data_IF_808933729828
#
_entry.id   IF_808933729828
#
_cell.length_a   1.000
_cell.length_b   1.000
_cell.length_c   1.000
_cell.angle_alpha   90.00
_cell.angle_beta   90.00
_cell.angle_gamma   90.00
#
_symmetry.space_group_name_H-M   'P 1'
#
loop_
_entity.id
_entity.type
_entity.pdbx_description
1 polymer ?
#
# COMPACT_ATOMS: atom_id res chain seq x y z
N UNK A 1 1.45 -17.08 2.93
CA UNK A 1 1.12 -16.21 4.02
C UNK A 1 1.91 -14.89 3.90
N UNK A 2 1.11 -13.32 4.12
CA UNK A 2 1.85 -12.31 3.79
C UNK A 2 2.85 -12.00 4.60
N UNK A 3 3.96 -11.47 3.88
CA UNK A 3 5.40 -10.46 4.28
C UNK A 3 4.93 -9.29 3.87
N UNK A 4 3.47 -9.14 4.44
CA UNK A 4 3.44 -7.51 3.91
C UNK A 4 3.83 -6.61 5.07
N UNK A 5 4.02 -6.98 6.49
CA UNK A 5 3.84 -6.56 7.51
C UNK A 5 5.35 -6.94 8.56
N UNK A 6 6.59 -7.00 8.01
CA UNK A 6 7.75 -7.23 8.74
C UNK A 6 8.42 -5.85 9.68
N UNK A 7 7.68 -4.85 10.08
CA UNK A 7 8.45 -3.57 10.29
C UNK A 7 7.51 -2.73 11.34
N UNK A 8 6.84 -3.12 11.87
CA UNK A 8 6.00 -2.20 13.08
C UNK A 8 6.09 -2.78 14.08
N UNK A 9 6.62 -2.19 15.88
CA UNK A 9 6.10 -3.14 16.89
C UNK A 9 4.50 -3.12 17.30
N UNK A 10 4.59 -4.30 16.97
CA UNK A 10 3.26 -4.85 17.40
C UNK A 10 2.09 -4.12 18.92
N UNK A 11 3.05 -4.24 19.44
CA UNK A 11 2.00 -3.35 20.40
C UNK A 11 2.26 -1.74 20.10
N UNK A 12 2.70 -1.12 19.14
CA UNK A 12 2.25 0.22 19.12
C UNK A 12 1.03 0.03 18.27
N UNK A 13 1.03 -1.06 17.48
CA UNK A 13 0.13 -0.79 15.85
C UNK A 13 -1.46 -1.40 16.89
N UNK A 14 -1.25 -2.19 17.92
CA UNK A 14 -2.98 -2.21 18.33
C UNK A 14 -3.07 -1.50 19.31
N UNK A 15 -2.61 -0.53 20.14
CA UNK A 15 -2.78 0.22 20.44
C UNK A 15 -3.41 1.60 19.84
N UNK A 16 -2.78 1.69 19.07
CA UNK A 16 -3.26 2.76 17.89
C UNK A 16 -4.46 2.63 17.05
N UNK A 17 -4.75 0.79 16.93
CA UNK A 17 -5.94 0.72 16.28
C UNK A 17 -6.99 0.33 17.71
N UNK A 18 -7.00 0.38 18.85
CA UNK A 18 -7.74 0.23 19.82
C UNK A 18 -7.94 1.91 19.88
N UNK A 19 -7.20 3.34 20.17
CA UNK A 19 -7.30 4.24 20.12
C UNK A 19 -8.23 4.90 18.80
N UNK A 20 -8.37 4.45 17.56
CA UNK A 20 -8.58 4.54 16.47
C UNK A 20 -10.24 4.20 16.67
N UNK A 21 -10.81 2.74 17.20
CA UNK A 21 -11.92 2.51 16.97
C UNK A 21 -12.74 3.49 18.10
N UNK A 22 -12.05 3.37 19.64
CA UNK A 22 -12.26 4.25 20.66
C UNK A 22 -12.79 5.16 20.30
N UNK A 23 -11.75 6.19 19.45
CA UNK A 23 -12.42 7.51 18.72
C UNK A 23 -13.58 7.16 17.83
N UNK A 24 -13.43 6.51 17.17
CA UNK A 24 -14.80 6.23 15.72
C UNK A 24 -15.93 6.15 16.67
N UNK A 25 -15.71 5.25 17.61
CA UNK A 25 -17.52 4.61 18.46
C UNK A 25 -17.86 5.87 19.24
N UNK A 26 -16.97 6.07 19.87
CA UNK A 26 -17.24 7.55 20.62
C UNK A 26 -17.58 8.87 20.30
N UNK A 27 -17.96 9.17 18.88
CA UNK A 27 -18.21 9.94 17.84
C UNK A 27 -19.50 9.47 17.94
N UNK A 28 -19.37 8.73 17.37
CA UNK A 28 -20.57 7.59 16.48
C UNK A 28 -21.85 7.43 18.40
N UNK A 29 -20.99 7.36 19.82
CA UNK A 29 -22.29 7.10 20.81
C UNK A 29 -22.16 8.63 20.71
N UNK A 30 -22.13 9.31 21.16
CA UNK A 30 -22.09 11.02 21.07
C UNK A 30 -23.46 11.72 19.99
N UNK A 31 -22.96 11.07 18.86
CA UNK A 31 -24.46 11.00 18.33
C UNK A 31 -25.80 10.89 18.60
N UNK A 32 -25.50 9.93 18.90
CA UNK A 32 -26.86 8.78 19.10
C UNK A 32 -27.50 9.44 20.59
N UNK A 33 -26.55 9.84 21.47
CA UNK A 33 -26.69 10.60 22.64
C UNK A 33 -27.25 11.88 22.46
N UNK A 34 -27.08 12.55 21.37
CA UNK A 34 -27.57 13.72 21.03
C UNK A 34 -29.07 13.90 20.24
N UNK A 35 -29.40 12.80 19.77
CA UNK A 35 -30.47 12.09 19.68
C UNK A 35 -31.51 11.96 20.02
N UNK A 36 -31.21 10.69 20.78
CA UNK A 36 -32.05 10.27 22.18
C UNK A 36 -31.07 9.60 23.27
N UNK A 37 -31.10 10.13 24.44
CA UNK A 37 -29.76 9.72 25.35
C UNK A 37 -30.31 8.23 25.88
N UNK A 38 -31.72 7.96 25.89
CA UNK A 38 -32.41 6.73 26.72
C UNK A 38 -32.73 5.74 26.02
N UNK A 39 -32.76 5.52 24.40
CA UNK A 39 -33.84 5.69 23.60
C UNK A 39 -33.00 4.92 22.40
N UNK A 40 -32.18 5.36 21.62
CA UNK A 40 -31.02 5.40 21.05
C UNK A 40 -29.97 4.05 20.39
N UNK A 41 -30.07 3.43 21.78
CA UNK A 41 -28.67 2.28 21.65
C UNK A 41 -28.96 1.10 20.91
N UNK A 42 -30.11 0.74 20.46
CA UNK A 42 -30.84 -0.37 19.40
C UNK A 42 -29.76 0.09 17.87
N UNK A 43 -30.30 1.53 18.03
CA UNK A 43 -29.79 2.35 16.65
C UNK A 43 -27.87 1.80 16.78
N UNK A 44 -27.64 2.17 18.05
CA UNK A 44 -26.01 2.39 17.81
C UNK A 44 -25.62 1.41 17.98
N UNK A 45 -26.21 0.22 18.58
CA UNK A 45 -25.44 -1.43 18.37
C UNK A 45 -25.61 -2.07 17.03
N UNK A 46 -27.12 -1.44 16.48
CA UNK A 46 -27.13 -1.64 15.54
C UNK A 46 -26.06 -1.38 14.30
N UNK A 47 -25.31 -0.18 14.23
CA UNK A 47 -24.36 0.68 13.80
C UNK A 47 -22.82 0.33 13.92
N UNK A 48 -22.32 0.02 15.15
CA UNK A 48 -21.60 -0.74 16.11
C UNK A 48 -21.15 -2.08 14.58
N UNK A 49 -21.97 -2.73 14.89
CA UNK A 49 -22.21 -3.98 13.94
C UNK A 49 -21.80 -4.02 13.04
N UNK A 50 -22.73 -2.88 12.51
CA UNK A 50 -22.82 -2.70 10.77
C UNK A 50 -21.17 -2.58 10.17
N UNK A 51 -20.71 -1.50 11.04
CA UNK A 51 -19.54 -0.98 10.86
C UNK A 51 -18.18 -1.87 10.75
N UNK A 52 -18.32 -2.03 12.00
CA UNK A 52 -16.90 -3.44 12.07
C UNK A 52 -17.12 -4.74 10.68
N UNK A 53 -18.81 -4.80 10.64
CA UNK A 53 -18.20 -5.70 9.66
C UNK A 53 -18.34 -5.22 8.38
N UNK A 54 -18.41 -4.39 7.92
CA UNK A 54 -18.25 -3.29 6.41
C UNK A 54 -16.79 -3.21 6.70
N UNK A 55 -16.44 -2.65 7.56
CA UNK A 55 -14.77 -2.39 7.79
C UNK A 55 -13.80 -3.46 7.47
N UNK A 56 -13.85 -4.48 8.02
CA UNK A 56 -13.38 -6.03 8.48
C UNK A 56 -13.28 -6.32 7.41
N UNK A 57 -14.21 -6.74 6.52
CA UNK A 57 -14.76 -7.56 5.35
C UNK A 57 -14.01 -6.53 4.02
N UNK A 58 -14.20 -4.90 4.18
CA UNK A 58 -13.65 -4.48 3.00
C UNK A 58 -12.34 -4.34 2.77
N UNK A 59 -11.72 -4.43 4.39
CA UNK A 59 -10.03 -3.90 4.55
C UNK A 59 -9.28 -5.46 4.39
N UNK A 60 -10.19 -6.66 4.34
CA UNK A 60 -9.01 -7.80 4.85
C UNK A 60 -9.52 -8.14 3.78
N UNK A 61 -10.73 -8.69 3.13
CA UNK A 61 -11.10 -9.39 2.12
C UNK A 61 -11.25 -8.76 0.85
N UNK A 62 -12.09 -7.72 0.36
CA UNK A 62 -12.04 -6.76 -0.86
C UNK A 62 -10.69 -6.29 -1.56
N UNK A 63 -10.26 -4.89 -0.24
CA UNK A 63 -9.27 -4.71 -0.71
C UNK A 63 -8.46 -5.42 -1.35
N UNK A 64 -7.73 -6.29 -0.67
CA UNK A 64 -6.60 -7.67 -1.17
C UNK A 64 -6.86 -7.95 -2.36
N UNK A 65 -7.88 -8.61 -2.93
CA UNK A 65 -8.78 -9.45 -3.40
C UNK A 65 -9.52 -8.56 -4.96
N UNK A 66 -9.53 -7.62 -4.80
CA UNK A 66 -10.70 -7.06 -5.86
C UNK A 66 -10.36 -5.68 -6.28
N UNK A 67 -10.08 -4.58 -5.05
CA UNK A 67 -9.52 -3.05 -5.21
C UNK A 67 -8.25 -3.29 -5.52
N UNK A 68 -7.09 -4.16 -5.12
CA UNK A 68 -5.39 -3.77 -5.51
C UNK A 68 -5.68 -4.80 -7.14
N UNK A 69 -6.09 -5.61 -7.21
CA UNK A 69 -6.11 -6.14 -8.39
C UNK A 69 -6.71 -6.04 -10.15
N UNK A 70 -7.43 -4.27 -9.28
CA UNK A 70 -8.10 -3.27 -10.21
C UNK A 70 -9.83 -4.37 -10.58
N UNK A 71 -10.25 -4.94 -9.93
CA UNK A 71 -11.60 -5.67 -10.65
C UNK A 71 -12.43 -4.33 -10.00
N UNK A 72 -12.68 -3.75 -10.60
CA UNK A 72 -13.41 -2.31 -9.97
C UNK A 72 -14.88 -2.58 -10.26
N UNK A 73 -15.16 -3.52 -10.95
CA UNK A 73 -17.19 -3.92 -11.23
C UNK A 73 -17.36 -4.74 -9.92
N UNK A 74 -16.81 -5.56 -9.11
CA UNK A 74 -16.87 -6.15 -8.24
C UNK A 74 -17.16 -5.13 -6.59
N UNK A 75 -16.18 -4.22 -6.83
CA UNK A 75 -16.17 -3.00 -5.62
C UNK A 75 -17.32 -2.70 -6.02
N UNK A 76 -17.64 -2.15 -7.15
CA UNK A 76 -19.10 -1.10 -7.26
C UNK A 76 -20.56 -2.50 -6.84
N UNK A 77 -20.39 -3.59 -7.34
CA UNK A 77 -21.00 -4.67 -6.68
C UNK A 77 -20.91 -4.89 -4.95
N UNK A 78 -19.88 -4.52 -4.53
CA UNK A 78 -19.46 -4.74 -3.04
C UNK A 78 -20.31 -3.22 -2.45
N UNK A 79 -19.73 -2.36 -2.89
CA UNK A 79 -20.95 -0.95 -2.26
C UNK A 79 -22.01 -1.02 -2.40
N UNK A 80 -22.60 -1.78 -3.04
CA UNK A 80 -24.08 -1.84 -3.39
C UNK A 80 -24.59 -2.36 -2.26
N UNK A 81 -24.12 -3.55 -2.52
CA UNK A 81 -24.29 -4.87 -1.44
C UNK A 81 -24.21 -4.26 0.10
N UNK A 82 -23.12 -3.22 0.85
CA UNK A 82 -23.28 -3.10 1.89
C UNK A 82 -23.68 -2.22 2.29
N UNK A 83 -24.67 -1.09 1.31
CA UNK A 83 -25.65 -0.26 1.33
C UNK A 83 -26.65 -0.81 1.46
N UNK A 84 -26.96 -1.91 0.75
CA UNK A 84 -28.29 -2.17 0.75
C UNK A 84 -28.44 -3.75 2.14
N UNK A 85 -27.17 -3.74 2.73
CA UNK A 85 -27.16 -4.20 3.81
C UNK A 85 -27.41 -3.57 5.03
N UNK A 86 -26.88 -2.13 5.07
CA UNK A 86 -27.11 -1.45 6.14
C UNK A 86 -28.28 -1.23 6.24
N UNK A 87 -28.86 -0.63 4.95
CA UNK A 87 -30.45 -0.52 4.79
C UNK A 87 -31.05 -1.36 5.31
N UNK A 88 -31.16 -2.35 5.08
CA UNK A 88 -31.53 -3.62 5.57
C UNK A 88 -31.87 -3.84 6.91
N UNK A 89 -30.50 -3.83 7.57
CA UNK A 89 -30.42 -4.11 8.74
C UNK A 89 -31.33 -2.53 9.88
N UNK A 90 -30.91 -1.69 8.92
CA UNK A 90 -31.37 0.18 9.98
C UNK A 90 -33.02 -0.07 9.93
N UNK A 91 -33.80 -0.66 8.98
CA UNK A 91 -35.25 -0.63 9.17
C UNK A 91 -35.60 -1.61 9.98
N UNK A 92 -34.84 -2.96 10.33
CA UNK A 92 -34.77 -3.96 11.15
C UNK A 92 -34.90 -3.25 12.32
N UNK A 93 -33.47 -2.05 12.79
CA UNK A 93 -33.25 -1.92 14.33
C UNK A 93 -34.49 -0.79 14.50
N UNK A 94 -34.94 0.08 13.45
CA UNK A 94 -36.12 1.27 13.51
C UNK A 94 -37.44 0.19 14.13
N UNK A 95 -38.18 -0.60 13.82
CA UNK A 95 -38.97 -1.69 14.20
C UNK A 95 -38.83 -2.14 15.55
N UNK A 96 -37.49 -2.68 15.70
CA UNK A 96 -37.25 -3.20 17.38
C UNK A 96 -37.66 -2.23 18.11
N UNK A 97 -37.20 -0.69 18.06
CA UNK A 97 -36.80 0.47 18.20
C UNK A 97 -38.25 0.70 18.59
N UNK A 98 -38.95 1.25 17.67
CA UNK A 98 -40.56 1.27 18.18
C UNK A 98 -40.97 0.15 19.16
N UNK A 99 -40.76 -0.65 19.11
CA UNK A 99 -41.83 -2.00 19.35
C UNK A 99 -41.31 -2.06 21.20
N UNK A 100 -39.70 -1.58 21.43
CA UNK A 100 -38.90 -2.25 22.52
C UNK A 100 -38.97 -0.98 23.77
N UNK A 101 -38.63 0.58 22.89
CA UNK A 101 -38.41 1.71 23.50
C UNK A 101 -39.67 2.36 23.22
N UNK A 102 -39.34 3.76 24.02
CA UNK A 102 -40.56 5.05 23.87
C UNK A 102 -39.44 6.32 23.10
N UNK A 103 -39.17 6.49 21.83
CA UNK A 103 -38.31 6.92 21.43
C UNK A 103 -38.86 8.62 21.81
N UNK A 104 -37.75 9.56 21.64
CA UNK A 104 -38.23 11.22 21.71
C UNK A 104 -38.89 11.60 20.85
N UNK A 105 -39.17 12.94 20.51
CA UNK A 105 -39.92 13.43 19.00
C UNK A 105 -38.72 13.71 18.21
N UNK A 106 -37.27 13.75 18.15
CA UNK A 106 -36.36 13.56 17.28
C UNK A 106 -35.98 12.23 16.60
N UNK A 107 -35.90 11.48 18.06
CA UNK A 107 -35.37 9.98 17.45
C UNK A 107 -36.76 9.39 16.75
N UNK A 108 -38.12 10.04 17.33
CA UNK A 108 -39.24 9.30 16.58
C UNK A 108 -39.04 9.87 14.88
N UNK A 109 -38.89 11.11 14.78
CA UNK A 109 -39.08 11.62 13.26
C UNK A 109 -38.13 11.15 12.58
N UNK A 110 -36.70 10.64 13.25
CA UNK A 110 -35.64 9.53 12.30
C UNK A 110 -36.49 8.32 11.84
N UNK A 111 -36.95 7.81 13.40
CA UNK A 111 -37.54 6.32 12.67
C UNK A 111 -39.28 6.44 11.58
N UNK A 112 -39.68 7.60 10.93
CA UNK A 112 -40.35 7.89 10.25
C UNK A 112 -39.68 7.84 8.82
N UNK A 113 -38.83 9.08 8.68
CA UNK A 113 -38.05 8.75 7.71
C UNK A 113 -37.43 7.07 7.08
N UNK A 114 -37.29 6.87 8.47
CA UNK A 114 -36.77 5.10 7.74
C UNK A 114 -38.39 3.92 7.53
N UNK A 115 -39.10 4.15 8.26
CA UNK A 115 -40.29 3.32 8.07
C UNK A 115 -41.48 3.80 7.51
N UNK A 116 -41.16 4.80 6.89
CA UNK A 116 -42.70 5.69 5.91
C UNK A 116 -42.92 4.71 4.83
N UNK A 117 -41.56 4.75 3.81
CA UNK A 117 -41.29 3.99 2.49
C UNK A 117 -41.12 2.96 2.79
N UNK A 118 -41.04 1.65 3.81
CA UNK A 118 -41.36 0.46 3.88
C UNK A 118 -40.02 -0.04 4.06
N UNK A 119 -39.36 -1.51 3.66
CA UNK A 119 -38.40 -2.06 3.24
C UNK A 119 -37.25 -1.58 2.43
N UNK A 120 -37.93 -0.87 1.41
CA UNK A 120 -37.54 0.05 0.35
C UNK A 120 -37.05 1.25 0.13
N UNK A 121 -37.39 1.26 1.39
CA UNK A 121 -37.60 3.25 1.50
C UNK A 121 -36.47 3.76 1.18
N UNK A 122 -34.75 3.29 1.59
CA UNK A 122 -33.81 3.43 1.23
C UNK A 122 -33.35 3.61 -0.80
N UNK A 123 -33.69 3.06 -1.24
CA UNK A 123 -33.76 3.03 -2.64
C UNK A 123 -34.70 4.05 -3.54
N UNK A 124 -35.70 4.92 -2.91
CA UNK A 124 -36.66 5.52 -3.19
C UNK A 124 -35.54 7.18 -3.78
N UNK A 125 -36.45 7.71 -4.85
CA UNK A 125 -35.84 8.85 -5.08
C UNK A 125 -36.13 10.17 -4.09
N UNK A 126 -36.80 10.35 -2.90
CA UNK A 126 -38.00 10.89 -2.15
C UNK A 126 -36.64 11.06 -0.91
N UNK A 127 -36.39 10.08 -0.34
CA UNK A 127 -35.27 9.51 0.65
C UNK A 127 -33.87 9.32 0.35
N UNK A 128 -33.26 8.60 -0.75
CA UNK A 128 -32.22 8.11 -1.38
C UNK A 128 -31.11 9.33 -0.02
N UNK A 129 -31.47 10.10 -0.14
CA UNK A 129 -30.25 11.36 0.05
C UNK A 129 -29.94 11.22 1.42
N UNK A 130 -30.92 11.34 2.19
CA UNK A 130 -31.07 10.90 3.62
C UNK A 130 -30.19 9.97 4.22
N UNK A 131 -30.63 8.35 3.72
CA UNK A 131 -30.03 7.65 3.65
C UNK A 131 -28.82 7.77 3.31
N UNK A 132 -28.20 8.05 2.03
CA UNK A 132 -27.03 7.95 1.51
C UNK A 132 -25.83 8.98 2.52
N UNK A 133 -26.42 9.82 3.09
CA UNK A 133 -25.65 10.78 3.78
C UNK A 133 -25.41 10.46 5.54
N UNK A 134 -26.13 9.53 5.65
CA UNK A 134 -26.32 8.71 7.18
C UNK A 134 -25.20 7.57 7.25
N UNK A 135 -25.40 6.42 5.52
CA UNK A 135 -24.67 5.73 5.53
C UNK A 135 -22.84 6.22 5.56
N UNK A 136 -22.55 7.25 4.31
CA UNK A 136 -21.55 8.31 4.46
C UNK A 136 -21.06 8.21 5.58
N UNK A 137 -21.55 9.21 6.35
CA UNK A 137 -21.13 9.08 8.02
C UNK A 137 -20.78 8.41 8.72
N UNK A 138 -21.57 7.16 8.40
CA UNK A 138 -21.09 5.95 9.32
C UNK A 138 -19.93 5.09 8.75
N UNK A 139 -19.49 5.38 7.44
CA UNK A 139 -17.81 4.38 7.21
C UNK A 139 -17.01 5.36 6.66
N UNK A 140 -16.97 6.67 5.85
CA UNK A 140 -16.30 7.48 5.25
C UNK A 140 -15.08 7.58 6.61
N UNK A 141 -15.12 8.13 7.68
CA UNK A 141 -13.87 8.51 8.35
C UNK A 141 -12.91 6.83 8.40
N UNK A 142 -13.63 5.99 9.00
CA UNK A 142 -13.04 4.39 9.07
C UNK A 142 -12.57 3.96 7.67
N UNK A 143 -13.07 4.02 6.55
CA UNK A 143 -12.58 3.42 5.77
C UNK A 143 -11.97 4.39 5.03
N UNK A 144 -12.16 5.64 4.74
CA UNK A 144 -10.87 6.50 4.20
C UNK A 144 -9.48 6.59 4.83
N UNK A 145 -9.10 6.16 6.14
CA UNK A 145 -8.27 6.33 6.71
C UNK A 145 -7.73 4.62 5.93
N UNK A 146 -8.56 3.76 5.90
CA UNK A 146 -7.86 2.63 5.96
C UNK A 146 -7.58 2.24 4.01
N UNK A 147 -8.24 2.88 3.41
CA UNK A 147 -7.59 3.14 2.12
C UNK A 147 -6.15 3.79 1.84
N UNK A 148 -6.49 5.56 2.68
CA UNK A 148 -5.30 6.45 2.68
C UNK A 148 -3.67 5.05 2.91
N UNK A 149 -4.03 4.39 4.35
CA UNK A 149 -2.86 3.20 4.56
C UNK A 149 -2.75 1.98 3.65
N UNK A 150 -3.70 1.45 2.84
CA UNK A 150 -3.46 0.73 1.74
C UNK A 150 -2.28 1.23 0.86
N UNK A 151 -2.66 2.62 0.34
CA UNK A 151 -2.84 3.05 -0.95
C UNK A 151 -0.53 3.35 -0.11
N UNK A 152 -0.58 4.11 0.91
CA UNK A 152 0.62 4.63 1.47
C UNK A 152 1.43 3.18 1.22
N UNK A 153 1.27 1.58 2.01
CA UNK A 153 1.98 0.43 1.96
C UNK A 153 2.02 -0.03 0.06
N UNK A 154 1.55 0.25 -0.20
CA UNK A 154 1.30 -0.40 -1.81
C UNK A 154 2.82 0.77 -2.35
N UNK A 155 1.99 1.71 -2.33
CA UNK A 155 3.92 2.88 -2.93
C UNK A 155 5.11 2.37 -2.14
N UNK A 156 4.66 2.46 -0.97
CA UNK A 156 6.27 1.87 -0.03
C UNK A 156 7.07 0.63 -0.90
N UNK A 157 6.02 -0.45 -1.17
CA UNK A 157 6.50 -1.57 -1.53
C UNK A 157 6.91 -1.79 -2.75
N UNK A 158 6.51 -0.75 -3.71
CA UNK A 158 6.62 -0.88 -5.01
C UNK A 158 7.85 0.05 -5.25
N UNK A 159 7.88 1.28 -4.54
CA UNK A 159 9.33 2.19 -4.55
C UNK A 159 10.51 1.11 -3.62
N UNK A 160 10.08 0.35 -2.25
CA UNK A 160 11.31 -0.71 -2.09
C UNK A 160 11.75 -1.57 -3.28
N UNK A 161 11.13 -2.04 -4.30
CA UNK A 161 10.81 -2.93 -5.49
C UNK A 161 11.79 -2.32 -6.59
N UNK A 162 12.03 -1.11 -6.71
CA UNK A 162 12.83 -0.26 -7.67
C UNK A 162 13.57 -0.24 -7.24
N UNK A 163 14.25 0.71 -5.79
CA UNK A 163 15.06 0.50 -5.55
C UNK A 163 16.13 -0.57 -5.61
N UNK A 164 15.84 -1.84 -5.01
CA UNK A 164 15.94 -3.23 -4.97
C UNK A 164 16.20 -3.47 -6.37
N UNK A 165 15.89 -3.27 -7.30
CA UNK A 165 15.77 -3.78 -9.43
C UNK A 165 17.35 -2.67 -9.30
N UNK A 166 17.22 -1.45 -9.05
CA UNK A 166 18.29 -0.54 -9.55
C UNK A 166 19.57 -1.02 -8.74
N UNK A 167 19.58 -1.27 -7.73
CA UNK A 167 20.99 -1.80 -7.04
C UNK A 167 21.75 -3.27 -7.86
N UNK A 168 20.42 -3.83 -8.46
CA UNK A 168 20.63 -5.49 -9.09
C UNK A 168 21.82 -5.31 -10.53
N UNK A 169 21.00 -4.03 -11.13
CA UNK A 169 21.12 -3.30 -12.84
C UNK A 169 22.56 -2.76 -11.89
N UNK A 170 22.98 -2.05 -11.24
CA UNK A 170 24.32 -1.64 -11.51
C UNK A 170 25.15 -2.72 -10.83
N UNK A 171 25.04 -3.41 -9.86
CA UNK A 171 25.67 -4.78 -9.68
C UNK A 171 26.28 -5.51 -11.19
N UNK A 172 25.17 -5.86 -11.93
CA UNK A 172 25.20 -6.40 -13.13
C UNK A 172 25.95 -5.66 -14.04
N UNK A 173 25.75 -4.36 -14.33
CA UNK A 173 27.06 -3.60 -15.29
C UNK A 173 28.79 -4.08 -14.54
N UNK A 174 28.94 -3.81 -13.13
CA UNK A 174 29.88 -3.47 -12.56
C UNK A 174 30.57 -5.24 -12.75
N UNK A 175 29.74 -6.35 -12.75
CA UNK A 175 30.15 -7.59 -12.84
C UNK A 175 30.61 -7.85 -14.56
N UNK A 176 29.63 -7.08 -15.63
CA UNK A 176 30.01 -7.11 -16.79
C UNK A 176 31.41 -6.26 -17.27
N UNK A 177 31.44 -5.41 -16.89
CA UNK A 177 32.92 -4.65 -16.99
C UNK A 177 33.71 -5.75 -16.06
N UNK A 178 33.72 -5.97 -15.06
CA UNK A 178 35.06 -6.97 -14.58
C UNK A 178 34.89 -7.96 -15.52
N UNK A 179 34.18 -7.98 -16.13
CA UNK A 179 34.05 -9.37 -17.11
C UNK A 179 34.80 -9.28 -18.23
N UNK A 180 34.71 -7.85 -18.83
CA UNK A 180 35.20 -7.26 -20.27
C UNK A 180 36.76 -7.01 -19.85
N UNK A 181 37.10 -6.54 -18.53
CA UNK A 181 38.77 -6.14 -18.19
C UNK A 181 39.01 -7.70 -17.89
N UNK A 182 38.71 -8.70 -17.31
CA UNK A 182 39.22 -10.15 -17.27
C UNK A 182 39.40 -10.28 -18.73
N UNK A 183 38.80 -10.32 -19.92
CA UNK A 183 38.71 -10.65 -20.81
C UNK A 183 40.12 -9.92 -22.03
N UNK A 184 40.49 -9.17 -21.54
CA UNK A 184 41.48 -8.20 -21.60
C UNK A 184 42.82 -9.24 -20.58
N UNK A 185 43.47 -10.64 -20.61
CA UNK A 185 44.04 -10.48 -20.23
C UNK A 185 45.67 -9.55 -20.09
N UNK A 186 45.99 -8.96 -19.08
CA UNK A 186 46.91 -8.07 -19.11
C UNK A 186 48.66 -8.84 -19.88
N UNK A 187 48.15 -10.52 -18.96
CA UNK A 187 49.59 -10.87 -18.95
C UNK A 187 49.70 -11.62 -20.96
N UNK A 188 49.08 -12.03 -21.34
CA UNK A 188 48.58 -12.25 -22.82
C UNK A 188 49.30 -11.16 -23.50
N UNK A 189 48.45 -9.87 -23.14
CA UNK A 189 49.02 -8.78 -24.31
C UNK A 189 50.90 -8.28 -24.04
N UNK A 190 50.67 -8.37 -22.58
CA UNK A 190 52.56 -7.89 -21.99
C UNK A 190 53.18 -9.54 -22.67
N UNK A 191 52.63 -10.18 -22.98
CA UNK A 191 53.57 -11.78 -23.43
C UNK A 191 53.77 -11.21 -25.09
N UNK A 192 52.85 -11.04 -25.79
CA UNK A 192 52.58 -10.64 -26.86
C UNK A 192 53.64 -9.43 -27.33
N UNK A 193 53.70 -8.13 -26.10
CA UNK A 193 54.67 -7.14 -26.44
C UNK A 193 55.82 -7.46 -26.26
N UNK A 194 56.07 -8.87 -25.56
CA UNK A 194 57.72 -9.03 -25.25
C UNK A 194 58.61 -9.59 -26.23
N UNK A 195 57.29 -10.89 -26.82
CA UNK A 195 57.79 -11.88 -27.80
C UNK A 195 58.24 -10.61 -29.17
N UNK A 196 57.45 -9.23 -29.18
CA UNK A 196 57.68 -8.61 -30.40
C UNK A 196 58.78 -7.90 -30.04
N UNK A 197 59.17 -7.59 -28.92
CA UNK A 197 60.27 -6.91 -28.14
C UNK A 197 61.37 -7.57 -28.59
N UNK A 198 61.50 -8.95 -28.42
CA UNK A 198 62.89 -9.97 -28.63
C UNK A 198 62.98 -9.18 -30.14
N UNK A 199 61.89 -9.93 -30.70
CA UNK A 199 61.66 -10.04 -32.23
C UNK A 199 62.96 -8.70 -32.95
N UNK A 200 62.19 -7.26 -32.27
CA UNK A 200 62.58 -6.14 -32.92
C UNK A 200 64.19 -5.77 -32.29
N UNK A 201 64.33 -6.05 -31.22
CA UNK A 201 65.34 -5.64 -30.55
C UNK A 201 66.55 -6.31 -30.81
N UNK A 202 66.98 -7.53 -31.56
CA UNK A 202 68.22 -8.32 -32.19
C UNK A 202 68.14 -6.74 -33.47
N UNK A 203 67.68 -6.12 -34.54
CA UNK A 203 67.67 -5.45 -35.81
C UNK A 203 67.22 -3.66 -35.36
N UNK A 204 66.31 -3.20 -34.05
CA UNK A 204 66.41 -2.45 -34.56
C UNK A 204 66.15 -1.70 -32.87
N UNK A 205 67.43 -1.23 -31.98
CA UNK A 205 67.30 -0.92 -30.98
C UNK A 205 66.19 0.03 -30.43
N UNK A 206 65.69 1.37 -31.33
CA UNK A 206 64.53 2.42 -31.27
C UNK A 206 63.50 1.74 -31.15
N UNK A 207 63.29 0.88 -32.23
CA UNK A 207 62.13 -0.19 -32.08
C UNK A 207 61.76 -0.85 -30.74
N UNK A 208 62.71 -1.44 -30.59
CA UNK A 208 62.40 -2.25 -28.97
C UNK A 208 62.46 -1.43 -27.80
N UNK A 209 63.11 -0.13 -27.69
CA UNK A 209 62.74 1.04 -26.60
C UNK A 209 60.98 1.57 -26.83
N UNK A 210 60.81 1.62 -27.86
CA UNK A 210 59.22 1.98 -28.12
C UNK A 210 58.41 1.15 -27.62
N UNK A 211 58.76 -0.36 -27.84
CA UNK A 211 57.89 -1.23 -27.32
C UNK A 211 57.96 -1.44 -25.75
N UNK A 212 59.10 -1.24 -25.50
CA UNK A 212 59.21 -1.16 -23.97
C UNK A 212 58.37 -0.14 -23.43
N UNK A 213 58.33 1.43 -23.90
CA UNK A 213 57.52 2.23 -23.40
C UNK A 213 56.15 1.98 -23.27
N UNK A 214 55.42 1.23 -24.90
CA UNK A 214 54.31 1.06 -24.97
C UNK A 214 53.51 -0.28 -23.97
N UNK A 215 54.41 -1.07 -23.49
CA UNK A 215 54.63 -1.82 -22.38
C UNK A 215 54.53 -1.29 -21.13
N UNK A 216 54.91 -0.13 -21.02
CA UNK A 216 54.92 0.31 -19.36
C UNK A 216 53.64 1.24 -19.85
N UNK A 217 53.60 1.77 -20.22
CA UNK A 217 51.94 2.08 -20.56
C UNK A 217 51.07 1.62 -20.38
N UNK A 218 50.63 0.51 -20.67
CA UNK A 218 49.44 -0.58 -20.63
C UNK A 218 49.53 -0.62 -19.61
N UNK A 219 50.52 -1.38 -18.93
CA UNK A 219 50.55 -1.66 -17.26
C UNK A 219 50.02 -0.53 -16.28
N UNK A 220 50.41 0.77 -16.95
CA UNK A 220 49.80 2.28 -16.13
C UNK A 220 48.72 2.28 -16.37
N UNK A 221 48.15 2.62 -17.42
CA UNK A 221 46.50 1.70 -18.09
C UNK A 221 45.86 1.05 -17.89
N UNK A 222 46.34 -0.22 -16.98
CA UNK A 222 45.50 -1.69 -16.96
C UNK A 222 45.51 -1.41 -15.01
N UNK A 223 46.49 -0.67 -14.20
CA UNK A 223 46.70 -0.82 -12.89
C UNK A 223 46.20 0.68 -12.19
N UNK A 224 46.31 1.90 -12.90
CA UNK A 224 45.62 3.04 -11.73
C UNK A 224 44.53 3.30 -11.98
N UNK A 225 43.60 2.35 -12.89
CA UNK A 225 42.07 2.71 -12.86
C UNK A 225 41.49 1.48 -11.39
N UNK A 226 42.27 0.65 -10.88
CA UNK A 226 41.73 -0.08 -9.95
C UNK A 226 42.16 0.86 -8.57
N UNK A 227 43.00 1.31 -7.98
CA UNK A 227 43.08 2.11 -7.04
C UNK A 227 41.66 2.72 -6.62
N UNK A 228 40.92 2.29 -5.26
CA UNK A 228 40.32 2.97 -4.94
C UNK A 228 40.65 4.59 -4.55
N UNK A 229 39.91 5.86 -5.05
CA UNK A 229 40.14 6.56 -4.28
C UNK A 229 39.64 7.05 -2.89
N UNK A 230 40.55 7.39 -2.10
CA UNK A 230 40.95 7.22 -0.74
C UNK A 230 40.01 8.63 -1.25
N UNK A 231 38.31 9.14 -0.52
CA UNK A 231 38.44 10.15 0.02
C UNK A 231 38.18 9.63 1.44
#
# INVERSE_FOLDING_TARGET
MNRFFQNYNTGKRIILHLCFWFLVLGMQFISYQRIDIDNSWILFVKDVFSLLTIFYVTAYVIIPRWFIPGKFVLCILWLLFIYAWWSFLSYFAALLTLKYLTPDVRLSSYLEIILSQGIFGAFRLSSIRDYLLDFIFLVALPLTVKIVQVFMSVRNSKMKLELKNSAIELNNVQLELAFLKYQYNPHFLLNTLYSIYVLVSDHDERGGESMMRLSSMMVYLLHERNQPRIE
#
